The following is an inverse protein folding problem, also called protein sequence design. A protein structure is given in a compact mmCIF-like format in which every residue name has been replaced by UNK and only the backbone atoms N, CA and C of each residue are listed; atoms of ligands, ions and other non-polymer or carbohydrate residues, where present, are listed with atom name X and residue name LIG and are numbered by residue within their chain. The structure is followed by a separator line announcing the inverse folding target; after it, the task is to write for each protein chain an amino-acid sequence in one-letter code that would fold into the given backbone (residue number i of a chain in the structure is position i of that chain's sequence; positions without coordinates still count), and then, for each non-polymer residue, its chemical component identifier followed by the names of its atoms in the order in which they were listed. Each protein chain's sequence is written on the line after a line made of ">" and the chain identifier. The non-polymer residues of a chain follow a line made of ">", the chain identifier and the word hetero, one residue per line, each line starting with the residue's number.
data_IF_474642992666
#
_entry.id   IF_474642992666
#
_cell.length_a   1.000
_cell.length_b   1.000
_cell.length_c   1.000
_cell.angle_alpha   90.00
_cell.angle_beta   90.00
_cell.angle_gamma   90.00
#
_symmetry.space_group_name_H-M   'P 1'
#
loop_
_entity.id
_entity.type
_entity.pdbx_description
1 polymer ?
#
# COMPACT_ATOMS: atom_id res chain seq x y z
N UNK A 1 -14.27 15.92 -7.34
CA UNK A 1 -13.51 15.00 -6.22
C UNK A 1 -12.74 14.31 -7.38
N UNK A 2 -11.28 14.06 -6.95
CA UNK A 2 -10.31 13.16 -7.21
C UNK A 2 -9.75 12.19 -6.42
N UNK A 3 -9.65 11.33 -7.02
CA UNK A 3 -9.16 9.83 -6.85
C UNK A 3 -8.51 8.85 -7.80
N UNK A 4 -7.29 8.19 -7.60
CA UNK A 4 -6.75 7.34 -8.00
C UNK A 4 -7.59 5.71 -8.23
N UNK A 5 -8.78 5.45 -7.16
CA UNK A 5 -9.32 4.57 -7.47
C UNK A 5 -10.98 4.80 -7.07
N UNK A 6 -11.64 4.73 -7.60
CA UNK A 6 -13.25 4.33 -7.64
C UNK A 6 -14.17 3.32 -7.68
N UNK A 7 -14.88 3.37 -6.43
CA UNK A 7 -15.44 1.66 -6.14
C UNK A 7 -17.14 2.64 -5.71
N UNK A 8 -18.04 1.48 -6.46
CA UNK A 8 -19.20 1.73 -6.44
C UNK A 8 -19.76 2.13 -4.60
N UNK A 9 -19.10 1.74 -3.95
CA UNK A 9 -19.60 2.18 -2.71
C UNK A 9 -19.30 3.51 -2.39
N UNK A 10 -18.59 4.07 -3.37
CA UNK A 10 -18.84 5.54 -2.91
C UNK A 10 -19.58 6.39 -3.88
N UNK A 11 -20.49 5.81 -4.41
CA UNK A 11 -21.32 6.56 -5.23
C UNK A 11 -22.52 7.16 -4.61
N UNK A 12 -23.03 7.01 -3.34
CA UNK A 12 -23.83 7.63 -2.35
C UNK A 12 -23.47 9.14 -2.09
N UNK A 13 -22.02 9.04 -1.43
CA UNK A 13 -20.95 10.28 -0.99
C UNK A 13 -20.90 10.92 -2.26
N UNK A 14 -20.47 10.47 -3.48
CA UNK A 14 -20.70 11.36 -4.54
C UNK A 14 -21.50 12.34 -5.33
N UNK A 15 -22.81 11.74 -5.05
CA UNK A 15 -24.23 11.98 -5.65
C UNK A 15 -24.78 12.69 -4.27
N UNK A 16 -24.08 12.65 -2.90
CA UNK A 16 -24.31 13.94 -1.79
C UNK A 16 -23.45 15.12 -1.92
N UNK A 17 -22.54 15.23 -2.32
CA UNK A 17 -21.65 16.14 -2.09
C UNK A 17 -21.02 16.92 -3.88
N UNK A 18 -22.39 16.50 -5.04
CA UNK A 18 -21.44 17.04 -6.44
C UNK A 18 -23.17 17.30 -6.88
N UNK A 19 -23.07 18.34 -7.79
CA UNK A 19 -24.37 18.27 -8.55
C UNK A 19 -24.94 17.13 -9.27
N UNK A 20 -26.27 17.36 -9.07
CA UNK A 20 -26.54 16.00 -10.09
C UNK A 20 -26.17 15.90 -11.76
N UNK A 21 -25.54 17.70 -12.17
CA UNK A 21 -24.66 17.58 -13.65
C UNK A 21 -23.49 17.25 -13.39
N UNK A 22 -22.59 16.75 -12.35
CA UNK A 22 -21.28 16.45 -12.26
C UNK A 22 -21.07 15.41 -13.45
N UNK A 23 -19.47 15.69 -13.91
CA UNK A 23 -19.06 14.69 -15.30
C UNK A 23 -17.71 13.61 -14.27
N UNK A 24 -18.38 12.30 -14.45
CA UNK A 24 -16.84 11.40 -14.40
C UNK A 24 -16.25 11.39 -15.43
N UNK A 25 -15.09 11.52 -15.17
CA UNK A 25 -13.53 11.48 -15.63
C UNK A 25 -13.03 10.37 -15.49
N UNK A 26 -12.39 9.26 -15.98
CA UNK A 26 -11.85 8.19 -15.46
C UNK A 26 -10.44 7.88 -16.88
N UNK A 27 -9.34 8.01 -16.34
CA UNK A 27 -8.00 8.01 -17.02
C UNK A 27 -7.31 6.27 -16.60
N UNK A 28 -7.99 5.78 -17.25
CA UNK A 28 -7.31 4.38 -17.49
C UNK A 28 -5.78 4.25 -17.77
N UNK A 29 -4.54 4.21 -16.67
CA UNK A 29 -3.24 3.84 -16.86
C UNK A 29 -2.81 2.84 -16.12
N UNK A 30 -2.17 1.79 -17.31
CA UNK A 30 -1.33 0.79 -17.06
C UNK A 30 -0.42 0.67 -15.48
N UNK A 31 -0.50 -0.36 -15.15
CA UNK A 31 0.60 -0.03 -13.73
C UNK A 31 1.83 0.59 -14.42
N UNK A 32 2.68 1.64 -13.46
CA UNK A 32 4.10 2.11 -13.74
C UNK A 32 4.90 1.44 -14.10
N UNK A 33 5.24 1.16 -15.75
CA UNK A 33 6.06 -0.39 -16.00
C UNK A 33 7.46 -0.33 -14.86
N UNK A 34 7.56 0.71 -13.93
CA UNK A 34 9.05 0.93 -12.94
C UNK A 34 8.32 0.15 -11.65
N UNK A 35 7.11 0.06 -11.77
CA UNK A 35 6.83 -0.62 -10.34
C UNK A 35 6.53 -2.60 -10.57
N UNK A 36 7.42 -3.53 -9.74
CA UNK A 36 7.78 -4.77 -9.64
C UNK A 36 6.53 -5.30 -8.36
N UNK A 37 5.63 -5.83 -8.81
CA UNK A 37 4.92 -5.97 -7.90
C UNK A 37 5.56 -7.82 -7.49
N UNK A 38 5.78 -8.65 -6.28
CA UNK A 38 5.66 -9.63 -5.60
C UNK A 38 4.74 -10.01 -4.43
N UNK A 39 4.41 -11.23 -4.63
CA UNK A 39 3.42 -11.62 -3.84
C UNK A 39 4.18 -13.20 -3.10
N UNK A 40 3.82 -12.66 -1.67
CA UNK A 40 4.44 -14.33 -0.93
C UNK A 40 3.33 -14.83 -0.43
N UNK A 41 3.44 -16.01 -0.27
CA UNK A 41 2.00 -16.81 0.58
C UNK A 41 3.57 -17.02 1.97
N UNK A 42 2.62 -16.71 2.86
CA UNK A 42 3.87 -16.78 4.47
C UNK A 42 2.35 -16.88 5.84
N UNK A 43 2.72 -17.62 6.15
CA UNK A 43 1.71 -18.14 8.34
C UNK A 43 2.13 -16.77 8.34
N UNK A 44 1.06 -16.57 9.60
CA UNK A 44 1.09 -15.27 9.63
C UNK A 44 2.43 -15.18 10.78
N UNK A 45 2.78 -16.30 11.56
CA UNK A 45 4.29 -16.78 12.88
C UNK A 45 5.27 -16.42 11.85
N UNK A 46 5.12 -16.55 10.62
CA UNK A 46 6.52 -16.86 9.88
C UNK A 46 6.40 -15.12 8.87
N UNK A 47 5.68 -13.99 9.56
CA UNK A 47 5.59 -13.45 8.33
C UNK A 47 6.47 -12.14 8.93
N UNK A 48 6.67 -12.46 9.84
CA UNK A 48 8.32 -11.57 10.69
C UNK A 48 9.84 -11.57 10.11
N UNK A 49 9.93 -13.81 10.56
CA UNK A 49 11.09 -14.06 9.85
C UNK A 49 11.42 -13.42 8.04
N UNK A 50 10.21 -14.00 7.51
CA UNK A 50 10.66 -13.71 6.18
C UNK A 50 10.59 -11.74 5.62
N UNK A 51 9.94 -10.78 6.54
CA UNK A 51 10.32 -9.30 6.48
C UNK A 51 11.92 -9.11 6.48
N UNK A 52 12.02 -9.72 7.71
CA UNK A 52 13.65 -9.34 8.28
C UNK A 52 14.19 -10.14 6.79
N UNK A 53 14.01 -10.94 5.86
CA UNK A 53 14.63 -11.66 5.09
C UNK A 53 14.85 -10.31 3.63
N UNK A 54 13.23 -10.35 3.62
CA UNK A 54 13.71 -9.40 2.49
C UNK A 54 13.99 -7.84 2.97
N UNK A 55 13.91 -7.50 3.87
CA UNK A 55 15.02 -6.33 4.13
C UNK A 55 16.43 -6.42 4.07
N UNK A 56 17.03 -7.16 5.04
CA UNK A 56 18.35 -7.29 4.27
C UNK A 56 18.74 -7.29 3.05
N UNK A 57 18.07 -7.75 2.15
CA UNK A 57 18.33 -7.74 0.71
C UNK A 57 18.30 -6.28 0.09
N UNK A 58 17.12 -5.68 1.01
CA UNK A 58 17.04 -4.01 0.15
C UNK A 58 17.73 -3.19 0.68
N UNK A 59 18.95 -3.41 2.16
CA UNK A 59 19.29 -3.20 2.43
C UNK A 59 20.99 -2.83 1.86
N UNK A 60 21.15 -3.87 1.36
CA UNK A 60 22.47 -4.53 0.52
C UNK A 60 22.57 -3.30 -0.74
N UNK A 61 21.25 -2.99 -0.92
CA UNK A 61 21.62 -1.52 -2.04
C UNK A 61 20.94 -0.21 -1.01
N UNK A 62 22.08 0.21 -0.79
CA UNK A 62 22.16 1.09 0.43
C UNK A 62 21.61 2.78 -0.12
N UNK A 63 20.39 2.60 -1.02
CA UNK A 63 19.89 3.60 -1.48
C UNK A 63 18.37 3.84 -1.38
N UNK A 64 17.46 2.66 -0.93
CA UNK A 64 16.06 2.64 -0.77
C UNK A 64 15.38 3.14 0.80
N UNK A 65 14.81 4.42 0.40
CA UNK A 65 13.35 4.41 1.18
C UNK A 65 12.54 3.55 1.39
N UNK A 66 12.21 2.74 2.71
CA UNK A 66 11.44 1.88 2.73
C UNK A 66 9.67 2.47 3.27
N UNK A 67 8.75 1.45 2.88
CA UNK A 67 7.14 2.22 3.86
C UNK A 67 7.31 0.49 4.05
N UNK A 68 6.77 0.25 5.41
CA UNK A 68 6.19 -1.45 5.88
C UNK A 68 4.83 -0.86 5.93
N UNK A 69 3.55 -1.23 5.55
CA UNK A 69 2.02 -1.11 5.68
C UNK A 69 1.92 -2.53 6.91
N UNK A 70 0.99 -1.92 8.13
CA UNK A 70 0.83 -3.00 8.89
C UNK A 70 -0.59 -2.60 9.44
N UNK A 71 -1.35 -4.02 9.80
CA UNK A 71 -3.29 -3.38 9.38
C UNK A 71 -3.52 -3.13 10.73
N UNK A 72 -2.56 -2.63 11.69
CA UNK A 72 -3.05 -2.24 13.36
C UNK A 72 -1.71 -1.63 14.22
N UNK A 73 -1.88 -0.76 14.66
CA UNK A 73 -0.91 0.20 15.76
C UNK A 73 -0.22 -1.02 16.46
N UNK A 74 -0.81 -2.14 17.24
CA UNK A 74 0.24 -2.78 18.16
C UNK A 74 1.33 -4.00 16.62
N UNK A 75 0.72 -4.17 16.25
CA UNK A 75 1.73 -4.71 14.59
C UNK A 75 2.49 -3.53 14.05
N UNK A 76 2.23 -2.06 14.50
CA UNK A 76 3.14 -1.57 13.67
C UNK A 76 4.31 -0.92 14.92
N UNK A 77 4.34 -0.92 16.54
CA UNK A 77 4.75 -0.89 17.40
C UNK A 77 5.92 -1.99 17.49
N UNK A 78 5.52 -3.43 17.11
CA UNK A 78 6.36 -4.15 17.09
C UNK A 78 7.17 -4.58 16.02
N UNK A 79 6.82 -3.78 14.81
CA UNK A 79 7.72 -3.66 13.61
C UNK A 79 8.32 -2.60 13.99
N UNK A 80 8.29 -1.24 14.82
CA UNK A 80 9.21 0.07 14.70
C UNK A 80 10.30 -0.59 15.86
N UNK A 81 9.55 -1.72 16.76
CA UNK A 81 10.66 -2.17 17.88
C UNK A 81 11.85 -3.02 17.24
N UNK A 82 11.65 -3.19 15.79
CA UNK A 82 12.98 -4.01 15.24
C UNK A 82 14.03 -2.77 15.03
N UNK A 83 15.11 -2.43 15.94
CA UNK A 83 16.22 -1.37 15.65
C UNK A 83 16.58 -2.04 14.02
N UNK A 84 16.31 -1.49 13.19
CA UNK A 84 16.78 -1.19 11.62
C UNK A 84 17.59 -0.43 11.93
N UNK A 85 18.75 -1.00 11.76
CA UNK A 85 19.77 -0.33 12.46
C UNK A 85 20.52 0.31 10.91
#
# INVERSE_FOLDING_TARGET
>A
MFSATYNKKVDGLVEKFLNNNHVKLTITRALPAKLSQKFYWVEENDKYGKLLGVLNKLFEKETSKIIIFANNKSTCNNVNCLNLI
#
